data_IF_706813901068
#
_entry.id   IF_706813901068
#
_cell.length_a   1.000
_cell.length_b   1.000
_cell.length_c   1.000
_cell.angle_alpha   90.00
_cell.angle_beta   90.00
_cell.angle_gamma   90.00
#
_symmetry.space_group_name_H-M   'P 1'
#
loop_
_entity.id
_entity.type
_entity.pdbx_description
1 polymer ?
#
# COMPACT_ATOMS: atom_id res chain seq x y z
N UNK A 1 -1.70 8.34 -18.98
CA UNK A 1 -0.58 6.77 -18.68
C UNK A 1 -0.30 7.29 -16.98
N UNK A 2 -0.48 6.10 -16.04
CA UNK A 2 0.16 6.29 -14.93
C UNK A 2 1.60 5.76 -14.58
N UNK A 3 2.49 6.42 -13.98
CA UNK A 3 3.91 5.78 -13.37
C UNK A 3 3.65 4.80 -12.80
N UNK A 4 4.26 3.89 -12.75
CA UNK A 4 3.94 2.63 -12.11
C UNK A 4 5.95 2.49 -11.83
N UNK A 5 6.20 2.34 -10.01
CA UNK A 5 7.19 2.29 -9.51
C UNK A 5 7.12 1.27 -8.24
N UNK A 6 8.01 0.18 -8.89
CA UNK A 6 8.32 -0.62 -7.51
C UNK A 6 9.55 -0.31 -6.22
N UNK A 7 9.52 0.18 -5.48
CA UNK A 7 10.55 0.91 -4.35
C UNK A 7 10.10 0.11 -3.47
N UNK A 8 11.18 0.54 -2.24
CA UNK A 8 11.34 0.02 -1.20
C UNK A 8 10.83 1.26 -0.51
N UNK A 9 10.61 1.29 1.15
CA UNK A 9 10.04 2.49 1.88
C UNK A 9 10.88 3.50 1.96
N UNK A 10 11.88 2.65 2.38
CA UNK A 10 13.74 3.81 1.99
C UNK A 10 14.11 4.81 1.23
N UNK A 11 13.47 4.83 0.24
CA UNK A 11 14.01 5.14 -1.10
C UNK A 11 12.86 6.48 -1.72
N UNK A 12 11.86 6.34 -1.17
CA UNK A 12 10.36 7.15 -1.67
C UNK A 12 10.84 8.63 -0.93
N UNK A 13 11.71 8.90 0.21
CA UNK A 13 11.91 10.28 0.27
C UNK A 13 13.34 10.48 -0.22
N UNK A 14 14.37 9.69 -1.07
CA UNK A 14 15.08 10.00 -1.31
C UNK A 14 14.96 10.36 -3.67
N UNK A 15 14.00 9.72 -3.74
CA UNK A 15 13.50 10.09 -4.98
C UNK A 15 12.69 11.31 -5.46
N UNK A 16 11.94 11.64 -4.09
CA UNK A 16 11.91 12.99 -3.92
C UNK A 16 12.49 14.24 -3.97
N UNK A 17 13.65 13.88 -2.92
CA UNK A 17 14.69 14.64 -2.81
C UNK A 17 15.49 14.90 -3.71
N UNK A 18 15.69 13.48 -4.86
CA UNK A 18 16.52 13.72 -6.28
C UNK A 18 15.94 14.76 -6.76
N UNK A 19 14.77 15.40 -7.08
CA UNK A 19 13.58 15.94 -7.64
C UNK A 19 12.93 14.68 -9.01
N UNK A 20 13.05 13.19 -8.67
CA UNK A 20 11.87 12.74 -9.19
C UNK A 20 10.48 12.87 -9.39
N UNK A 21 9.90 12.47 -9.87
CA UNK A 21 8.54 12.64 -10.64
C UNK A 21 7.22 11.71 -9.12
N UNK A 22 6.50 12.37 -8.46
CA UNK A 22 5.94 11.08 -7.85
C UNK A 22 4.99 10.58 -8.61
N UNK A 23 5.04 9.41 -8.44
CA UNK A 23 4.29 8.02 -9.40
C UNK A 23 3.05 8.32 -8.74
N UNK A 24 2.35 8.01 -9.98
CA UNK A 24 0.98 7.84 -9.93
C UNK A 24 0.34 6.20 -9.27
N UNK A 25 1.39 5.47 -9.03
CA UNK A 25 1.12 3.96 -8.23
C UNK A 25 2.53 3.68 -7.48
N UNK A 26 2.14 3.46 -6.85
CA UNK A 26 3.31 2.61 -5.95
C UNK A 26 3.40 1.60 -5.69
N UNK A 27 4.36 0.46 -5.90
CA UNK A 27 4.03 -1.03 -5.45
C UNK A 27 4.91 -1.20 -4.24
N UNK A 28 4.57 -1.90 -2.91
CA UNK A 28 5.49 -1.75 -1.98
C UNK A 28 5.07 -3.56 -1.14
N UNK A 29 6.18 -3.96 -0.79
CA UNK A 29 6.34 -5.17 -0.31
C UNK A 29 6.62 -4.81 1.26
N UNK A 30 5.70 -4.58 2.38
CA UNK A 30 5.79 -4.06 3.32
C UNK A 30 6.07 -5.40 4.75
N UNK A 31 5.93 -6.38 3.89
CA UNK A 31 6.49 -7.68 5.02
C UNK A 31 7.91 -7.26 5.32
N UNK A 32 7.97 -7.24 6.71
CA UNK A 32 9.43 -7.11 6.89
C UNK A 32 9.41 -5.75 7.92
N UNK A 33 8.46 -5.02 7.09
CA UNK A 33 8.60 -3.28 7.48
C UNK A 33 6.96 -3.45 8.67
N UNK A 34 7.78 -2.85 9.12
CA UNK A 34 6.63 -1.85 10.44
C UNK A 34 5.80 -0.23 9.89
N UNK A 35 5.13 -0.52 10.29
CA UNK A 35 3.91 0.80 9.64
C UNK A 35 4.49 2.16 10.33
N UNK A 36 5.48 2.18 11.76
CA UNK A 36 6.57 3.29 11.49
C UNK A 36 7.24 3.47 10.05
N UNK A 37 7.95 2.68 9.69
CA UNK A 37 8.72 2.57 8.23
C UNK A 37 7.90 3.09 7.28
N UNK A 38 6.81 2.97 7.42
CA UNK A 38 5.89 3.44 6.14
C UNK A 38 5.52 4.93 5.99
N UNK A 39 5.53 5.43 7.23
CA UNK A 39 5.43 6.86 7.61
C UNK A 39 6.78 7.65 6.98
N UNK A 40 8.00 7.02 6.60
CA UNK A 40 9.13 7.46 5.31
C UNK A 40 8.24 7.81 3.78
N UNK A 41 7.35 7.44 3.76
CA UNK A 41 6.63 7.42 2.51
C UNK A 41 5.38 8.82 2.30
N UNK A 42 5.28 9.88 3.03
CA UNK A 42 4.58 10.83 3.64
C UNK A 42 4.19 11.91 2.49
N UNK A 43 5.63 11.98 2.06
CA UNK A 43 5.45 12.87 0.98
C UNK A 43 4.72 12.63 -0.47
N UNK A 44 3.81 10.89 -0.46
CA UNK A 44 3.66 10.42 -1.58
C UNK A 44 1.76 10.37 -1.01
N UNK A 45 1.52 10.71 -0.20
CA UNK A 45 0.19 10.63 0.44
C UNK A 45 -0.28 11.97 0.39
N UNK A 46 -1.75 11.66 -0.58
CA UNK A 46 -2.30 12.78 -0.21
C UNK A 46 -2.18 13.05 -2.45
N UNK A 47 -1.12 13.00 -3.17
CA UNK A 47 -0.58 12.83 -4.49
C UNK A 47 -0.41 11.34 -5.28
N UNK A 48 -0.01 10.56 -4.64
CA UNK A 48 -0.05 9.03 -5.74
C UNK A 48 -1.90 8.63 -5.54
N UNK A 49 -1.84 8.35 -6.68
CA UNK A 49 -3.31 7.79 -6.85
C UNK A 49 -3.48 6.25 -6.23
N UNK A 50 -3.05 5.54 -6.61
CA UNK A 50 -2.68 3.71 -6.16
C UNK A 50 -1.50 3.76 -5.57
N UNK A 51 -1.91 2.74 -4.12
CA UNK A 51 -0.83 1.80 -3.19
C UNK A 51 -1.37 0.30 -3.55
N UNK A 52 -0.18 -0.29 -4.20
CA UNK A 52 -0.47 -1.79 -4.07
C UNK A 52 0.43 -2.24 -2.99
N UNK A 53 -0.16 -2.85 -2.02
CA UNK A 53 0.76 -3.13 -0.50
C UNK A 53 0.69 -4.60 -0.40
N UNK A 54 1.91 -5.56 -0.38
CA UNK A 54 1.79 -6.90 0.16
C UNK A 54 1.65 -7.12 1.44
N UNK A 55 -0.15 -7.52 2.03
CA UNK A 55 -0.16 -7.04 3.04
C UNK A 55 -0.86 -8.82 3.44
N UNK A 56 0.19 -9.11 5.06
CA UNK A 56 -0.21 -10.77 5.54
C UNK A 56 -1.25 -10.77 6.39
N UNK A 57 -2.40 -11.47 6.61
CA UNK A 57 -3.47 -11.42 7.69
C UNK A 57 -2.89 -12.14 9.21
N UNK A 58 -1.85 -12.62 9.14
CA UNK A 58 -0.72 -13.30 10.58
C UNK A 58 0.71 -12.52 10.16
N UNK A 59 0.56 -12.25 11.79
CA UNK A 59 2.04 -11.46 11.96
C UNK A 59 3.15 -12.62 11.56
N UNK A 60 3.30 -13.21 10.66
CA UNK A 60 4.81 -14.48 10.08
C UNK A 60 6.13 -13.59 10.36
N UNK A 61 6.07 -12.45 11.01
CA UNK A 61 7.06 -12.01 11.51
C UNK A 61 7.11 -10.92 12.35
N UNK A 62 8.35 -10.55 13.03
CA UNK A 62 7.74 -9.60 14.59
C UNK A 62 7.45 -8.30 13.92
N UNK A 63 6.45 -8.01 14.54
CA UNK A 63 6.33 -6.76 13.87
C UNK A 63 5.89 -6.28 12.52
N UNK A 64 5.40 -7.34 12.17
CA UNK A 64 4.77 -7.30 10.76
C UNK A 64 3.36 -6.89 10.77
N UNK A 65 2.84 -5.74 10.46
CA UNK A 65 1.78 -5.13 10.34
C UNK A 65 0.51 -6.37 9.76
N UNK A 66 -0.68 -6.24 10.48
CA UNK A 66 -1.63 -7.25 9.58
C UNK A 66 -2.64 -6.79 8.89
N UNK A 67 -3.58 -7.01 8.07
CA UNK A 67 -4.46 -6.23 6.99
C UNK A 67 -5.06 -5.12 7.45
N UNK A 68 -5.44 -5.37 9.04
CA UNK A 68 -6.47 -4.35 9.88
C UNK A 68 -5.45 -3.42 10.22
N UNK A 69 -4.34 -3.06 10.58
CA UNK A 69 -3.60 -2.07 10.78
C UNK A 69 -3.01 -1.62 9.36
N UNK A 70 -2.88 -1.97 8.62
CA UNK A 70 -2.53 -1.13 7.17
C UNK A 70 -3.50 -0.48 6.62
N UNK A 71 -5.06 -1.22 6.98
CA UNK A 71 -6.22 -0.46 5.92
C UNK A 71 -6.65 0.62 7.78
N UNK A 72 -6.35 0.83 8.52
CA UNK A 72 -6.25 1.89 9.14
C UNK A 72 -5.35 2.82 8.90
N UNK A 73 -4.07 2.69 8.71
CA UNK A 73 -3.19 3.27 8.04
C UNK A 73 -3.43 4.24 7.06
N UNK A 74 -4.13 3.88 5.89
CA UNK A 74 -4.34 4.01 4.61
C UNK A 74 -5.33 5.18 5.23
N UNK A 75 -6.28 4.45 5.87
CA UNK A 75 -7.59 5.21 5.86
C UNK A 75 -7.05 6.91 6.24
N UNK A 76 -6.67 6.86 7.37
CA UNK A 76 -6.33 7.82 8.01
C UNK A 76 -4.98 8.87 7.27
N UNK A 77 -4.34 8.29 6.03
CA UNK A 77 -3.99 9.22 5.15
C UNK A 77 -5.09 8.99 4.11
N UNK A 78 -5.64 8.94 4.04
CA UNK A 78 -6.68 9.63 2.81
C UNK A 78 -6.84 8.30 1.69
N UNK A 79 -7.03 6.97 2.05
CA UNK A 79 -6.70 6.42 0.98
C UNK A 79 -8.06 4.83 1.76
N UNK A 80 -8.37 4.47 0.48
CA UNK A 80 -9.51 3.22 1.25
C UNK A 80 -8.87 1.98 -0.38
N UNK A 81 -9.37 1.27 0.55
CA UNK A 81 -9.27 -0.43 -0.25
C UNK A 81 -9.85 -0.34 -1.50
N UNK A 82 -9.52 -0.60 -2.48
CA UNK A 82 -9.93 -0.13 -3.79
C UNK A 82 -9.94 -1.52 -4.64
N UNK A 83 -9.31 -2.51 -4.52
CA UNK A 83 -9.29 -4.02 -4.97
C UNK A 83 -8.14 -4.99 -4.40
N UNK A 84 -8.63 -6.02 -4.85
CA UNK A 84 -7.24 -6.91 -4.11
C UNK A 84 -6.81 -7.74 -5.48
N UNK A 85 -5.89 -7.44 -5.77
CA UNK A 85 -5.06 -8.12 -6.82
C UNK A 85 -4.97 -9.15 -7.12
N UNK A 86 -4.40 -9.77 -6.24
CA UNK A 86 -3.71 -11.40 -6.00
C UNK A 86 -3.77 -11.42 -4.59
N UNK A 87 -3.94 -12.88 -4.34
CA UNK A 87 -4.08 -13.34 -2.67
C UNK A 87 -3.29 -15.23 -2.91
N UNK A 88 -2.64 -14.83 -1.42
CA UNK A 88 -2.00 -16.69 -0.78
C UNK A 88 -2.56 -17.13 0.04
N UNK A 89 -2.72 -18.41 0.16
CA UNK A 89 -3.44 -19.02 0.60
C UNK A 89 -2.06 -19.93 1.65
N UNK A 90 -2.34 -20.34 2.93
CA UNK A 90 -1.11 -21.14 3.53
C UNK A 90 -1.70 -22.89 3.25
N UNK A 91 -0.36 -23.38 2.76
CA UNK A 91 -0.69 -24.93 2.60
C UNK A 91 -0.96 -25.35 3.75
N UNK A 92 -0.47 -25.10 4.72
CA UNK A 92 -1.05 -26.26 5.84
C UNK A 92 -2.55 -26.23 6.78
N UNK A 93 -3.35 -25.21 5.97
CA UNK A 93 -4.99 -25.18 6.52
C UNK A 93 -5.44 -24.26 5.76
N UNK A 94 -4.99 -23.90 4.28
CA UNK A 94 -6.39 -22.96 3.31
C UNK A 94 -6.36 -21.61 3.65
N UNK A 95 -6.06 -21.31 5.05
CA UNK A 95 -6.72 -20.06 5.32
C UNK A 95 -6.03 -19.12 4.50
N UNK A 96 -6.29 -17.97 4.75
CA UNK A 96 -5.71 -16.83 3.57
C UNK A 96 -4.48 -15.97 4.68
N UNK A 97 -3.49 -16.06 3.47
CA UNK A 97 -2.35 -15.81 4.15
C UNK A 97 -1.90 -14.31 4.06
N UNK A 98 -1.87 -14.27 2.54
CA UNK A 98 -1.39 -12.56 1.92
C UNK A 98 -2.29 -12.10 1.18
N UNK A 99 -1.87 -11.01 0.59
CA UNK A 99 -3.50 -10.46 -0.54
C UNK A 99 -1.96 -9.05 -0.82
N UNK A 100 -2.42 -8.83 -2.18
CA UNK A 100 -1.68 -7.62 -2.82
C UNK A 100 -2.82 -6.66 -2.78
N UNK A 101 -3.55 -5.97 -1.67
CA UNK A 101 -4.68 -4.45 -1.28
C UNK A 101 -3.76 -3.65 -2.29
N UNK A 102 -5.06 -3.04 -3.10
CA UNK A 102 -5.04 -1.86 -4.10
C UNK A 102 -5.27 -0.75 -3.22
N UNK A 103 -5.09 0.07 -2.74
CA UNK A 103 -5.57 1.54 -2.22
C UNK A 103 -5.50 2.58 -3.05
N UNK A 104 -6.77 3.22 -3.42
CA UNK A 104 -6.96 4.45 -4.08
C UNK A 104 -7.45 5.51 -3.10
N UNK A 105 -6.73 6.40 -3.71
CA UNK A 105 -6.68 8.05 -3.33
C UNK A 105 -8.16 8.33 -2.87
N UNK A 106 -8.53 8.69 -1.99
CA UNK A 106 -10.37 9.08 -1.17
C UNK A 106 -10.52 10.14 -2.62
N UNK A 107 -10.02 11.59 -3.21
CA UNK A 107 -10.20 12.32 -3.71
C UNK A 107 -9.72 12.04 -5.36
N UNK A 108 -9.43 11.47 -5.63
CA UNK A 108 -8.90 10.61 -6.57
C UNK A 108 -9.82 10.32 -7.96
N UNK A 109 -9.18 10.18 -9.15
CA UNK A 109 -10.08 9.58 -9.82
C UNK A 109 -10.84 8.40 -9.98
N UNK A 110 -10.38 7.66 -9.06
CA UNK A 110 -10.94 6.00 -9.22
C UNK A 110 -11.73 6.16 -8.30
N UNK A 111 -11.98 6.87 -7.61
CA UNK A 111 -13.24 7.13 -6.22
C UNK A 111 -13.68 8.46 -6.72
N UNK A 112 -13.79 8.89 -7.67
CA UNK A 112 -14.61 9.68 -8.20
C UNK A 112 -16.22 9.89 -8.41
N UNK A 113 -16.86 8.67 -8.21
CA UNK A 113 -17.90 8.31 -8.39
C UNK A 113 -18.61 7.08 -7.74
N UNK A 114 -19.08 7.17 -6.49
CA UNK A 114 -20.30 5.95 -5.77
C UNK A 114 -21.54 5.60 -6.58
N UNK A 115 -21.45 5.64 -7.81
CA UNK A 115 -22.87 5.40 -8.50
C UNK A 115 -22.39 3.37 -8.74
N UNK A 116 -23.62 2.42 -8.19
CA UNK A 116 -23.04 1.75 -8.60
C UNK A 116 -24.03 0.99 -9.61
#
# INVERSE_FOLDING_TARGET
MMNQRQVSVRRLEDLVQEGGAIPDLVKLDIQGFELEALKGAETFFGITELFVLEVSLYPFYERTPIVSEVVAFMHERGYELYDVADYIRRASDGALAQMDMVFARRGGMLRASNKW
#
